data_IF_899609025516
#
_entry.id   IF_899609025516
#
_cell.length_a   1.000
_cell.length_b   1.000
_cell.length_c   1.000
_cell.angle_alpha   90.00
_cell.angle_beta   90.00
_cell.angle_gamma   90.00
#
_symmetry.space_group_name_H-M   'P 1'
#
loop_
_entity.id
_entity.type
_entity.pdbx_description
1 polymer ?
#
# COMPACT_ATOMS: atom_id res chain seq x y z
N UNK A 1 -6.38 0.97 11.50
CA UNK A 1 -7.54 -0.16 11.02
C UNK A 1 -6.75 -1.24 11.27
N UNK A 2 -7.76 -2.28 11.55
CA UNK A 2 -7.18 -3.69 11.91
C UNK A 2 -7.72 -4.38 11.00
N UNK A 3 -6.63 -5.44 10.08
CA UNK A 3 -7.06 -5.99 9.14
C UNK A 3 -7.76 -7.51 9.77
N UNK A 4 -9.13 -7.78 9.24
CA UNK A 4 -9.96 -8.88 9.60
C UNK A 4 -9.02 -10.43 8.71
N UNK A 5 -9.20 -11.39 9.36
CA UNK A 5 -9.38 -12.70 8.23
C UNK A 5 -10.43 -13.16 7.39
N UNK A 6 -11.80 -12.72 8.53
CA UNK A 6 -13.14 -13.12 7.71
C UNK A 6 -13.03 -12.00 6.51
N UNK A 7 -13.02 -10.68 6.41
CA UNK A 7 -13.20 -9.68 5.84
C UNK A 7 -12.44 -10.11 4.61
N UNK A 8 -11.10 -10.51 4.76
CA UNK A 8 -10.24 -11.34 3.26
C UNK A 8 -10.82 -11.87 2.88
N UNK A 9 -11.10 -13.04 3.36
CA UNK A 9 -11.93 -14.67 2.91
C UNK A 9 -12.99 -13.95 2.18
N UNK A 10 -13.63 -12.80 2.64
CA UNK A 10 -15.44 -12.24 1.78
C UNK A 10 -14.92 -11.72 0.27
N UNK A 11 -13.76 -11.07 0.56
CA UNK A 11 -13.08 -10.49 -0.52
C UNK A 11 -12.31 -11.57 -1.49
N UNK A 12 -12.02 -12.69 -1.13
CA UNK A 12 -11.35 -13.59 -1.99
C UNK A 12 -12.44 -13.99 -2.61
N UNK A 13 -13.52 -14.43 -1.54
CA UNK A 13 -14.73 -15.57 -3.14
C UNK A 13 -15.48 -14.38 -3.24
N UNK A 14 -15.53 -13.10 -3.45
CA UNK A 14 -16.15 -12.13 -4.15
C UNK A 14 -15.27 -11.82 -5.67
N UNK A 15 -14.02 -11.83 -5.48
CA UNK A 15 -12.91 -11.89 -6.88
C UNK A 15 -13.29 -13.87 -7.13
N UNK A 16 -13.54 -14.92 -6.35
CA UNK A 16 -13.59 -16.05 -7.53
C UNK A 16 -15.27 -15.72 -7.72
N UNK A 17 -15.59 -15.55 -7.99
CA UNK A 17 -17.27 -15.10 -8.32
C UNK A 17 -16.80 -14.38 -9.82
N UNK A 18 -16.23 -13.43 -9.75
CA UNK A 18 -15.68 -12.57 -10.68
C UNK A 18 -14.64 -13.37 -11.91
N UNK A 19 -14.55 -14.79 -11.36
CA UNK A 19 -13.49 -15.18 -12.39
C UNK A 19 -12.02 -14.90 -11.89
N UNK A 20 -11.51 -14.17 -10.78
CA UNK A 20 -10.34 -14.05 -11.14
C UNK A 20 -9.68 -15.15 -9.70
N UNK A 21 -7.98 -14.85 -10.02
CA UNK A 21 -7.00 -15.66 -9.52
C UNK A 21 -6.51 -15.29 -8.56
N UNK A 22 -6.45 -13.79 -7.74
CA UNK A 22 -5.40 -12.95 -7.56
C UNK A 22 -6.52 -11.48 -6.47
N UNK A 23 -6.06 -11.47 -5.59
CA UNK A 23 -6.14 -10.03 -4.92
C UNK A 23 -5.11 -9.45 -4.00
N UNK A 24 -5.45 -8.46 -4.31
CA UNK A 24 -4.13 -7.64 -3.61
C UNK A 24 -4.68 -6.41 -3.00
N UNK A 25 -4.17 -6.17 -1.66
CA UNK A 25 -4.75 -5.43 -0.81
C UNK A 25 -3.07 -4.18 -0.33
N UNK A 26 -3.85 -3.33 -0.22
CA UNK A 26 -2.83 -1.98 0.03
C UNK A 26 -2.72 -2.54 2.30
N UNK A 27 -1.76 -2.73 2.62
CA UNK A 27 -1.40 -2.99 4.01
C UNK A 27 -0.98 -1.55 4.86
N UNK A 28 -0.19 -1.11 4.24
CA UNK A 28 0.84 -0.14 4.69
C UNK A 28 1.27 0.62 3.67
N UNK A 29 1.38 1.95 4.06
CA UNK A 29 1.79 3.09 3.21
C UNK A 29 2.23 4.30 4.15
N UNK A 30 3.39 5.01 3.36
CA UNK A 30 3.63 6.15 4.51
C UNK A 30 4.71 6.65 3.38
N UNK A 31 4.92 8.34 3.72
CA UNK A 31 5.57 8.88 2.97
C UNK A 31 6.88 9.55 3.68
N UNK A 32 7.84 9.71 3.12
CA UNK A 32 8.97 9.90 3.34
C UNK A 32 9.58 11.52 3.26
N UNK A 33 9.54 12.60 4.25
CA UNK A 33 9.84 13.66 3.79
C UNK A 33 11.55 13.78 4.12
N UNK A 34 12.40 14.71 3.56
CA UNK A 34 13.56 14.79 3.50
C UNK A 34 14.12 15.48 4.90
N UNK A 35 13.29 16.40 5.83
CA UNK A 35 13.66 16.75 7.09
C UNK A 35 12.72 16.90 7.78
N UNK A 36 11.52 15.75 7.82
CA UNK A 36 10.52 15.65 8.62
C UNK A 36 10.33 13.79 8.93
N UNK A 37 9.61 13.48 9.82
CA UNK A 37 9.36 12.44 10.29
C UNK A 37 8.09 11.63 8.97
N UNK A 38 8.56 10.55 9.12
CA UNK A 38 7.71 9.73 8.32
C UNK A 38 6.35 9.87 8.73
N UNK A 39 5.55 10.07 7.52
CA UNK A 39 3.70 10.17 7.72
C UNK A 39 3.16 9.07 7.14
N UNK A 40 2.37 8.11 8.21
CA UNK A 40 1.82 6.97 8.07
C UNK A 40 0.17 7.64 7.12
N UNK A 41 0.01 6.97 6.15
CA UNK A 41 -0.96 7.59 4.69
C UNK A 41 -2.04 6.07 5.82
N UNK A 42 -1.47 4.77 5.40
CA UNK A 42 -2.20 3.79 5.66
C UNK A 42 -1.83 2.66 6.60
N UNK A 43 -2.86 1.77 7.48
CA UNK A 43 -1.85 0.98 8.02
C UNK A 43 -3.16 -0.09 8.60
N UNK A 44 -3.18 -1.32 8.07
CA UNK A 44 -3.80 -2.38 8.35
C UNK A 44 -2.96 -3.29 9.44
N UNK A 45 -3.54 -3.08 10.37
CA UNK A 45 -2.76 -3.63 11.70
C UNK A 45 -2.88 -5.39 11.66
N UNK A 46 -2.11 -6.05 12.13
CA UNK A 46 -2.12 -7.72 12.01
C UNK A 46 -2.35 -8.05 10.54
N UNK A 47 -1.95 -7.44 9.65
CA UNK A 47 -1.89 -7.85 8.47
C UNK A 47 -0.68 -9.22 8.09
N UNK A 48 0.14 -9.31 8.72
CA UNK A 48 1.33 -10.54 8.73
C UNK A 48 0.41 -11.94 9.34
N UNK A 49 -0.51 -11.86 10.71
CA UNK A 49 -1.24 -12.59 11.33
C UNK A 49 -2.15 -12.85 10.31
N UNK A 50 -2.94 -12.10 9.68
CA UNK A 50 -4.16 -12.88 8.94
C UNK A 50 -3.31 -13.13 7.02
N UNK A 51 -2.04 -13.16 7.26
CA UNK A 51 -1.30 -13.54 5.89
C UNK A 51 -0.83 -15.41 6.15
N UNK A 52 -0.41 -15.57 7.43
CA UNK A 52 -0.23 -16.61 7.98
C UNK A 52 -1.36 -17.39 8.05
N UNK A 53 -2.48 -16.73 8.15
CA UNK A 53 -3.86 -17.85 8.34
C UNK A 53 -4.31 -18.15 7.01
N UNK A 54 -4.13 -16.99 6.14
CA UNK A 54 -4.18 -17.24 4.55
C UNK A 54 -3.73 -18.71 4.14
N UNK A 55 -1.97 -19.05 4.57
CA UNK A 55 -1.03 -19.74 3.99
C UNK A 55 -1.46 -20.64 4.40
N UNK A 56 -1.89 -21.10 6.12
CA UNK A 56 -2.34 -21.68 6.75
C UNK A 56 -3.60 -22.78 6.07
N UNK A 57 -4.34 -21.64 5.20
CA UNK A 57 -5.39 -22.31 4.45
C UNK A 57 -5.19 -22.52 3.40
N UNK A 58 -4.15 -22.81 2.52
CA UNK A 58 -4.00 -23.16 1.24
C UNK A 58 -3.69 -22.08 0.30
N UNK A 59 -3.65 -20.69 0.64
CA UNK A 59 -3.43 -19.52 -0.13
C UNK A 59 -2.08 -18.99 -0.25
N UNK A 60 -1.53 -18.58 -1.44
CA UNK A 60 -0.18 -18.05 -1.78
C UNK A 60 -0.10 -16.55 -1.26
N UNK A 61 0.54 -16.24 -0.50
CA UNK A 61 0.54 -14.72 -0.14
C UNK A 61 1.62 -14.05 0.18
N UNK A 62 2.26 -13.24 -0.59
CA UNK A 62 3.19 -12.27 -0.80
C UNK A 62 2.91 -11.13 -0.64
N UNK A 63 3.91 -10.41 -0.21
CA UNK A 63 3.89 -9.06 0.00
C UNK A 63 4.91 -8.21 -0.91
N UNK A 64 4.40 -7.16 -1.69
CA UNK A 64 5.35 -6.35 -2.26
C UNK A 64 5.52 -4.86 -2.48
N UNK A 65 6.49 -4.38 -2.00
CA UNK A 65 7.15 -3.32 -1.33
C UNK A 65 7.27 -2.47 -2.98
N UNK A 66 6.66 -1.26 -3.11
CA UNK A 66 7.20 0.12 -4.40
C UNK A 66 7.30 1.32 -3.71
N UNK A 67 8.20 1.78 -4.15
CA UNK A 67 9.06 3.18 -3.79
C UNK A 67 8.87 4.10 -4.49
N UNK A 68 7.80 4.91 -4.84
CA UNK A 68 7.17 6.06 -6.02
C UNK A 68 7.67 7.24 -5.25
N UNK A 69 8.53 8.05 -6.03
CA UNK A 69 9.45 9.34 -6.02
C UNK A 69 8.27 10.26 -6.93
N UNK A 70 8.06 11.40 -6.25
CA UNK A 70 7.31 12.18 -6.62
C UNK A 70 8.33 13.93 -6.77
N UNK A 71 8.97 14.61 -8.03
CA UNK A 71 9.80 15.32 -8.23
C UNK A 71 9.16 16.44 -8.50
N UNK A 72 10.21 17.07 -8.11
CA UNK A 72 10.27 18.84 -8.48
C UNK A 72 9.48 19.76 -9.00
N UNK A 73 8.97 20.20 -8.50
CA UNK A 73 7.57 20.98 -9.48
C UNK A 73 7.68 22.49 -9.34
N UNK A 74 8.37 23.48 -10.70
CA UNK A 74 8.58 24.64 -10.68
C UNK A 74 7.01 25.42 -10.62
N UNK A 75 7.44 27.13 -9.88
CA UNK A 75 5.76 27.61 -9.26
C UNK A 75 6.22 28.39 -9.75
N UNK A 76 5.60 29.71 -10.56
CA UNK A 76 5.75 30.67 -10.86
C UNK A 76 4.94 31.62 -10.67
N UNK A 77 5.09 32.61 -9.41
CA UNK A 77 4.27 33.63 -8.75
C UNK A 77 5.39 34.96 -9.24
N UNK A 78 4.39 35.65 -9.28
CA UNK A 78 4.63 37.18 -9.35
C UNK A 78 5.78 37.35 -10.73
N UNK A 79 6.01 36.97 -11.75
CA UNK A 79 7.11 36.71 -12.81
C UNK A 79 8.58 36.17 -12.00
N UNK A 80 8.29 35.76 -11.13
CA UNK A 80 9.53 35.35 -10.35
C UNK A 80 9.35 33.45 -10.22
N UNK A 81 9.97 32.82 -10.90
CA UNK A 81 10.39 31.07 -10.78
C UNK A 81 10.60 30.47 -9.74
N UNK A 82 9.95 29.98 -9.19
CA UNK A 82 9.94 29.47 -7.75
C UNK A 82 10.52 28.12 -8.04
N UNK A 83 11.84 27.21 -7.48
CA UNK A 83 11.41 26.65 -7.59
C UNK A 83 11.41 25.24 -5.51
N UNK A 84 10.10 24.58 -6.26
CA UNK A 84 9.43 24.79 -4.74
C UNK A 84 9.81 22.84 -4.96
N UNK A 85 10.74 22.63 -4.26
CA UNK A 85 11.57 21.08 -4.32
C UNK A 85 10.14 20.16 -2.64
N UNK A 86 9.29 19.64 -3.39
CA UNK A 86 8.28 18.80 -2.80
C UNK A 86 9.33 17.40 -3.10
N UNK A 87 10.20 16.99 -2.39
CA UNK A 87 10.60 15.51 -2.35
C UNK A 87 9.58 14.91 -1.76
N UNK A 88 8.75 13.88 -2.34
CA UNK A 88 8.01 13.18 -1.69
C UNK A 88 8.33 11.74 -2.04
N UNK A 89 9.12 10.42 -0.77
CA UNK A 89 8.98 9.35 -1.32
C UNK A 89 8.04 8.28 -0.75
N UNK A 90 7.01 8.14 -1.61
CA UNK A 90 5.58 7.17 -1.12
C UNK A 90 6.23 5.85 -0.92
N UNK A 91 6.38 5.10 -0.11
CA UNK A 91 6.26 3.68 0.32
C UNK A 91 5.42 3.33 0.39
N UNK A 92 4.61 1.99 -0.69
CA UNK A 92 3.66 1.19 -0.59
C UNK A 92 3.78 -0.27 -0.45
N UNK A 93 3.06 -0.86 0.46
CA UNK A 93 3.34 -2.26 0.80
C UNK A 93 1.99 -3.27 0.77
N UNK A 94 1.82 -3.99 -0.66
CA UNK A 94 0.52 -5.16 -0.42
C UNK A 94 1.14 -6.00 -0.52
N UNK A 95 -0.22 -6.80 0.25
CA UNK A 95 -0.66 -7.97 -0.22
C UNK A 95 -1.08 -8.25 -0.53
N UNK A 96 -0.08 -9.24 -1.51
CA UNK A 96 -0.92 -10.18 -2.98
C UNK A 96 -1.44 -11.80 -2.47
N UNK A 97 -2.56 -11.94 -2.43
CA UNK A 97 -3.05 -13.13 -2.33
C UNK A 97 -3.53 -13.91 -3.37
N UNK A 98 -3.06 -15.00 -3.65
CA UNK A 98 -3.20 -16.22 -5.29
C UNK A 98 -3.96 -17.52 -4.85
N UNK A 99 -4.49 -17.93 -5.57
CA UNK A 99 -5.32 -19.25 -5.43
C UNK A 99 -5.52 -19.78 -6.21
#
# INVERSE_FOLDING_TARGET
>A
MKLEFDDVVKQINLEKAKGKHSLQIKVLQYELFKDKKPKMLCQQLGYKSVGDKLAENGYSVDYKTTNSQVSTKVVRRNKVDTLVSTFRNLHTTNMIIKW
#
